data_IF_391449893182
#
_entry.id   IF_391449893182
#
_cell.length_a   1.000
_cell.length_b   1.000
_cell.length_c   1.000
_cell.angle_alpha   90.00
_cell.angle_beta   90.00
_cell.angle_gamma   90.00
#
_symmetry.space_group_name_H-M   'P 1'
#
loop_
_entity.id
_entity.type
_entity.pdbx_description
1 polymer ?
#
# COMPACT_ATOMS: atom_id res chain seq x y z
N UNK A 1 48.24 -57.61 -42.16
CA UNK A 1 48.22 -58.60 -41.19
C UNK A 1 47.23 -59.26 -40.63
N UNK A 2 46.89 -60.40 -41.13
CA UNK A 2 45.22 -60.94 -40.42
C UNK A 2 45.95 -60.86 -38.64
N UNK A 3 44.71 -61.88 -38.30
CA UNK A 3 44.76 -62.56 -37.10
C UNK A 3 44.13 -61.98 -35.65
N UNK A 4 44.08 -62.12 -34.57
CA UNK A 4 42.59 -63.02 -34.47
C UNK A 4 42.56 -63.62 -33.36
N UNK A 5 40.72 -63.50 -33.18
CA UNK A 5 40.48 -64.28 -32.09
C UNK A 5 40.55 -63.79 -30.06
N UNK A 6 39.13 -64.22 -29.91
CA UNK A 6 38.61 -63.82 -28.56
C UNK A 6 39.25 -65.07 -27.31
N UNK A 7 39.08 -65.01 -26.14
CA UNK A 7 38.58 -65.82 -25.64
C UNK A 7 38.10 -65.63 -24.04
N UNK A 8 37.52 -65.86 -23.33
CA UNK A 8 36.48 -66.31 -22.01
C UNK A 8 36.95 -66.17 -20.79
N UNK A 9 35.89 -65.91 -19.59
CA UNK A 9 36.34 -66.73 -18.61
C UNK A 9 37.14 -65.65 -18.23
N UNK A 10 37.13 -65.30 -16.17
CA UNK A 10 35.86 -64.66 -15.60
C UNK A 10 36.31 -64.84 -14.25
N UNK A 11 35.72 -64.22 -13.25
CA UNK A 11 35.51 -64.21 -11.89
C UNK A 11 35.31 -62.92 -11.50
N UNK A 12 33.55 -63.31 -10.46
CA UNK A 12 33.17 -62.42 -9.77
C UNK A 12 34.37 -61.83 -8.35
N UNK A 13 33.13 -60.38 -8.28
CA UNK A 13 33.65 -59.69 -7.44
C UNK A 13 32.15 -58.98 -6.98
N UNK A 14 31.80 -59.12 -6.13
CA UNK A 14 30.76 -58.52 -5.68
C UNK A 14 30.74 -56.90 -4.72
N UNK A 15 29.55 -55.98 -5.35
CA UNK A 15 29.22 -55.01 -4.93
C UNK A 15 29.69 -53.80 -4.41
N UNK A 16 29.15 -52.77 -5.12
CA UNK A 16 28.78 -51.54 -4.46
C UNK A 16 27.68 -51.00 -5.52
N UNK A 17 26.54 -50.81 -4.89
CA UNK A 17 25.43 -50.32 -5.55
C UNK A 17 25.17 -48.62 -5.58
N UNK A 18 24.32 -48.44 -6.54
CA UNK A 18 23.45 -46.41 -6.93
C UNK A 18 24.83 -45.71 -6.76
N UNK A 19 24.08 -44.79 -7.91
CA UNK A 19 22.91 -44.40 -8.40
C UNK A 19 23.02 -43.64 -10.19
N UNK A 20 22.25 -43.71 -10.64
CA UNK A 20 22.14 -43.00 -12.07
C UNK A 20 21.15 -41.63 -11.50
N UNK A 21 21.86 -40.89 -12.17
CA UNK A 21 20.85 -39.57 -12.11
C UNK A 21 20.41 -39.27 -13.38
N UNK A 22 18.74 -39.40 -13.37
CA UNK A 22 17.87 -38.92 -14.30
C UNK A 22 17.87 -37.28 -14.22
N UNK A 23 18.45 -36.01 -14.75
CA UNK A 23 17.86 -35.44 -15.25
C UNK A 23 16.94 -35.29 -15.71
N UNK A 24 15.30 -35.17 -15.25
CA UNK A 24 14.29 -34.44 -15.87
C UNK A 24 14.30 -33.00 -16.21
N UNK A 25 14.48 -32.89 -17.73
CA UNK A 25 14.27 -31.32 -18.25
C UNK A 25 12.48 -31.38 -17.69
N UNK A 26 11.96 -30.21 -16.82
CA UNK A 26 10.96 -29.86 -16.61
C UNK A 26 10.83 -28.54 -17.48
N UNK A 27 10.72 -28.37 -18.90
CA UNK A 27 9.79 -27.22 -19.45
C UNK A 27 9.35 -26.81 -18.62
N UNK A 28 9.43 -25.64 -18.15
CA UNK A 28 8.52 -24.60 -17.19
C UNK A 28 7.72 -23.65 -18.58
N UNK A 29 6.18 -24.31 -18.74
CA UNK A 29 5.75 -23.21 -19.44
C UNK A 29 5.03 -21.85 -18.20
N UNK A 30 5.78 -20.84 -18.84
CA UNK A 30 6.16 -19.66 -18.49
C UNK A 30 4.36 -19.44 -18.79
N UNK A 31 3.94 -18.50 -17.33
CA UNK A 31 2.79 -17.68 -17.47
C UNK A 31 2.49 -16.30 -18.73
N UNK A 32 1.73 -16.51 -19.35
CA UNK A 32 1.60 -15.09 -20.23
C UNK A 32 0.69 -14.52 -19.81
N UNK A 33 1.89 -12.71 -19.35
CA UNK A 33 1.44 -11.66 -18.69
C UNK A 33 2.37 -11.31 -17.99
N UNK A 34 3.77 -11.19 -18.37
CA UNK A 34 4.99 -10.52 -17.70
C UNK A 34 4.89 -9.28 -19.31
N UNK A 35 4.03 -8.09 -18.18
CA UNK A 35 3.71 -6.61 -19.11
C UNK A 35 5.41 -6.24 -18.86
N UNK A 36 6.34 -5.56 -19.76
CA UNK A 36 7.64 -4.84 -19.60
C UNK A 36 6.92 -3.28 -18.39
N UNK A 37 7.57 -3.15 -17.58
CA UNK A 37 8.72 -1.63 -17.27
C UNK A 37 7.61 -0.45 -18.15
N UNK A 38 6.71 0.08 -18.12
CA UNK A 38 6.27 1.20 -19.46
C UNK A 38 4.73 0.87 -20.29
N UNK A 39 4.60 -0.41 -19.82
CA UNK A 39 3.78 -1.08 -21.29
C UNK A 39 1.94 -0.85 -19.85
N UNK A 40 1.37 -0.31 -20.85
CA UNK A 40 -0.31 -0.21 -20.39
C UNK A 40 -1.09 -1.34 -19.92
N UNK A 41 -1.63 -1.51 -19.12
CA UNK A 41 -2.40 -2.80 -18.70
C UNK A 41 -3.93 -2.50 -19.10
N UNK A 42 -3.85 -1.37 -20.16
CA UNK A 42 -5.63 -0.85 -20.73
C UNK A 42 -5.44 -1.26 -21.76
N UNK A 43 -6.39 -1.67 -22.30
CA UNK A 43 -6.50 -2.84 -23.57
C UNK A 43 -7.36 -1.45 -24.79
N UNK A 44 -7.12 -1.03 -25.98
CA UNK A 44 -8.08 0.05 -26.80
C UNK A 44 -8.27 1.08 -25.74
N UNK A 45 -7.13 1.39 -25.20
CA UNK A 45 -7.54 2.91 -24.81
C UNK A 45 -7.37 4.12 -25.18
N UNK A 46 -6.87 3.96 -26.91
CA UNK A 46 -6.64 4.72 -27.80
C UNK A 46 -7.94 4.91 -28.55
N UNK A 47 -9.35 4.01 -28.34
CA UNK A 47 -10.20 3.79 -29.11
C UNK A 47 -10.18 3.42 -30.63
N UNK A 48 -9.35 2.98 -31.24
CA UNK A 48 -8.63 2.62 -32.48
C UNK A 48 -9.61 1.70 -33.02
N UNK A 49 -9.91 0.74 -31.95
CA UNK A 49 -10.79 -0.11 -32.64
C UNK A 49 -12.06 -0.17 -32.20
N UNK A 50 -12.65 1.03 -32.01
CA UNK A 50 -13.95 1.46 -31.85
C UNK A 50 -14.36 1.24 -30.19
N UNK A 51 -15.55 1.28 -29.61
CA UNK A 51 -15.88 0.64 -28.04
C UNK A 51 -15.32 -0.97 -27.25
N UNK A 52 -14.72 -1.39 -28.23
CA UNK A 52 -14.37 -2.84 -28.06
C UNK A 52 -13.98 -2.86 -26.59
N UNK A 53 -13.64 -3.34 -25.20
CA UNK A 53 -13.14 -3.69 -24.07
C UNK A 53 -14.08 -2.58 -23.18
N UNK A 54 -14.82 -1.45 -23.50
CA UNK A 54 -15.25 -0.45 -23.03
C UNK A 54 -16.44 -0.90 -22.40
N UNK A 55 -17.02 -0.43 -21.52
CA UNK A 55 -18.13 -0.74 -21.02
C UNK A 55 -19.01 0.82 -20.85
N UNK A 56 -20.47 0.80 -20.48
CA UNK A 56 -20.97 1.85 -20.44
C UNK A 56 -22.55 1.65 -20.13
N UNK A 57 -22.78 2.69 -18.67
CA UNK A 57 -23.81 2.59 -18.10
C UNK A 57 -24.30 3.52 -17.83
N UNK A 58 -25.68 3.75 -18.15
CA UNK A 58 -26.06 5.14 -18.42
C UNK A 58 -26.12 6.11 -19.35
N UNK A 59 -25.21 6.09 -20.16
CA UNK A 59 -24.75 6.79 -21.32
C UNK A 59 -25.03 5.81 -22.58
N UNK A 60 -25.38 6.68 -23.74
CA UNK A 60 -24.93 6.08 -24.85
C UNK A 60 -22.87 6.37 -24.97
N UNK A 61 -22.73 5.32 -25.90
CA UNK A 61 -21.08 5.41 -26.20
C UNK A 61 -20.96 4.91 -27.74
N UNK A 62 -20.43 5.70 -27.90
CA UNK A 62 -19.82 5.54 -29.20
C UNK A 62 -17.91 6.29 -29.74
N UNK A 63 -17.87 6.13 -30.80
CA UNK A 63 -16.16 6.39 -30.96
C UNK A 63 -16.31 7.78 -32.15
N UNK A 64 -15.47 9.05 -32.10
CA UNK A 64 -15.11 9.83 -32.76
C UNK A 64 -14.61 11.23 -31.94
N UNK A 65 -14.46 12.49 -33.09
CA UNK A 65 -14.35 13.48 -32.47
C UNK A 65 -14.78 14.13 -31.50
N UNK A 66 -14.10 15.08 -30.98
CA UNK A 66 -12.82 15.51 -30.57
C UNK A 66 -12.05 14.56 -30.12
N UNK A 67 -10.98 14.10 -30.44
CA UNK A 67 -9.95 13.39 -29.97
C UNK A 67 -8.50 13.86 -29.70
N UNK A 68 -7.45 13.05 -29.03
CA UNK A 68 -5.78 13.98 -28.90
C UNK A 68 -5.59 13.15 -30.10
N UNK A 69 -5.90 11.76 -30.99
CA UNK A 69 -5.57 11.12 -32.06
C UNK A 69 -6.47 10.39 -32.64
N UNK A 70 -6.72 10.11 -33.65
CA UNK A 70 -7.72 9.16 -34.23
C UNK A 70 -8.76 9.58 -33.67
N UNK A 71 -9.89 8.38 -33.33
CA UNK A 71 -11.37 8.54 -32.29
C UNK A 71 -10.76 8.34 -31.00
N UNK A 72 -11.61 8.78 -30.28
CA UNK A 72 -12.06 9.13 -28.70
C UNK A 72 -13.45 8.34 -28.38
N UNK A 73 -13.39 7.96 -27.17
CA UNK A 73 -14.60 7.44 -26.74
C UNK A 73 -15.59 8.57 -26.75
N UNK A 74 -16.96 8.59 -27.51
CA UNK A 74 -17.57 9.54 -27.19
C UNK A 74 -18.74 9.08 -25.87
N UNK A 75 -18.73 9.52 -24.85
CA UNK A 75 -19.50 9.18 -23.45
C UNK A 75 -20.84 10.31 -23.65
N UNK A 76 -21.98 10.03 -24.06
CA UNK A 76 -23.02 10.82 -24.19
C UNK A 76 -23.77 10.39 -22.90
N UNK A 77 -24.49 11.11 -21.75
CA UNK A 77 -24.99 10.99 -20.54
C UNK A 77 -26.64 10.84 -20.77
N UNK A 78 -27.42 9.58 -21.11
CA UNK A 78 -28.91 9.56 -20.55
C UNK A 78 -30.11 9.87 -19.78
N UNK A 79 -29.64 10.46 -18.31
CA UNK A 79 -29.96 10.21 -17.36
C UNK A 79 -30.07 12.16 -16.68
N UNK A 80 -31.51 12.10 -16.23
CA UNK A 80 -31.07 13.88 -15.59
C UNK A 80 -30.80 13.20 -14.51
N UNK A 81 -31.30 11.85 -13.58
CA UNK A 81 -30.93 11.99 -12.18
C UNK A 81 -29.43 11.23 -11.97
N UNK A 82 -29.30 9.98 -12.66
CA UNK A 82 -28.12 9.62 -12.37
C UNK A 82 -26.66 10.74 -13.25
N UNK A 83 -25.71 9.60 -12.80
CA UNK A 83 -24.37 9.70 -12.87
C UNK A 83 -24.09 7.83 -14.31
N UNK A 84 -23.67 8.50 -15.30
CA UNK A 84 -22.63 7.64 -16.01
C UNK A 84 -21.82 7.18 -16.14
N UNK A 85 -20.99 6.10 -16.49
CA UNK A 85 -20.01 5.33 -15.69
C UNK A 85 -19.55 4.59 -17.49
N UNK A 86 -18.26 5.32 -17.83
CA UNK A 86 -17.66 4.56 -19.07
C UNK A 86 -16.38 3.81 -17.60
N UNK A 87 -16.44 2.28 -18.14
CA UNK A 87 -15.62 1.16 -17.95
C UNK A 87 -14.90 0.38 -18.54
N UNK A 88 -13.53 -0.03 -18.07
CA UNK A 88 -12.93 -1.13 -18.02
C UNK A 88 -12.61 -1.97 -17.50
N UNK A 89 -13.15 -3.40 -17.30
CA UNK A 89 -13.08 -4.81 -16.11
C UNK A 89 -11.90 -5.50 -16.28
N UNK A 90 -11.76 -6.43 -15.52
CA UNK A 90 -10.73 -7.51 -15.61
C UNK A 90 -9.15 -6.76 -15.53
N UNK A 91 -8.98 -5.60 -15.43
CA UNK A 91 -7.93 -5.44 -15.56
C UNK A 91 -6.61 -6.00 -14.28
N UNK A 92 -5.62 -6.42 -15.08
CA UNK A 92 -4.85 -7.07 -13.97
C UNK A 92 -3.52 -6.25 -13.36
N UNK A 93 -3.54 -6.18 -12.31
CA UNK A 93 -2.61 -5.12 -11.25
C UNK A 93 -1.97 -6.27 -10.17
N UNK A 94 -1.00 -5.69 -10.09
CA UNK A 94 0.23 -6.14 -9.41
C UNK A 94 0.06 -5.32 -7.88
N UNK A 95 -0.11 -6.35 -6.47
CA UNK A 95 -0.29 -5.42 -5.29
C UNK A 95 1.38 -4.76 -5.04
N UNK A 96 0.81 -3.42 -4.36
CA UNK A 96 1.66 -2.79 -3.97
C UNK A 96 2.78 -2.03 -4.81
N UNK A 97 1.98 -1.98 -6.14
CA UNK A 97 2.82 -1.80 -7.67
C UNK A 97 2.20 -0.51 -7.50
N UNK A 98 3.22 0.89 -7.77
CA UNK A 98 3.26 1.55 -8.49
C UNK A 98 2.43 2.22 -9.72
N UNK A 99 1.63 2.64 -10.12
CA UNK A 99 1.30 3.00 -11.77
C UNK A 99 0.83 4.42 -11.26
N UNK A 100 0.81 4.74 -13.35
CA UNK A 100 0.75 6.07 -13.33
C UNK A 100 -0.68 6.12 -14.33
N UNK A 101 -1.51 6.44 -14.35
CA UNK A 101 -2.60 6.60 -15.00
C UNK A 101 -2.77 7.81 -15.47
N UNK A 102 -2.62 7.89 -17.00
CA UNK A 102 -2.10 8.92 -17.93
C UNK A 102 -4.05 8.70 -18.80
N UNK A 103 -5.11 9.89 -19.10
CA UNK A 103 -5.53 9.68 -20.59
C UNK A 103 -5.95 11.29 -20.85
N UNK A 104 -6.21 11.44 -22.06
CA UNK A 104 -6.93 12.95 -22.27
C UNK A 104 -8.64 13.05 -22.03
N UNK A 105 -8.92 14.07 -22.01
CA UNK A 105 -10.23 14.10 -21.89
C UNK A 105 -10.85 16.21 -22.72
N UNK A 106 -11.65 15.87 -22.68
CA UNK A 106 -12.41 16.98 -23.20
C UNK A 106 -14.25 16.69 -22.75
N UNK A 107 -14.81 18.16 -22.07
CA UNK A 107 -16.22 17.97 -22.26
C UNK A 107 -16.97 18.80 -22.54
N UNK A 108 -18.35 18.72 -23.52
CA UNK A 108 -18.99 19.57 -24.43
C UNK A 108 -19.46 21.30 -23.44
N UNK A 109 -19.09 21.20 -22.47
CA UNK A 109 -19.80 22.31 -21.83
C UNK A 109 -18.74 22.22 -20.52
N UNK A 110 -18.08 21.85 -20.06
CA UNK A 110 -16.85 21.77 -19.18
C UNK A 110 -16.84 21.62 -17.84
N UNK A 111 -17.27 19.94 -17.87
CA UNK A 111 -17.94 19.71 -16.44
C UNK A 111 -17.06 18.63 -15.65
N UNK A 112 -16.95 18.07 -14.71
CA UNK A 112 -16.11 17.74 -14.07
C UNK A 112 -16.25 15.86 -14.27
N UNK A 113 -15.25 15.09 -14.43
CA UNK A 113 -15.10 13.91 -14.90
C UNK A 113 -15.16 13.24 -13.16
N UNK A 114 -15.26 12.09 -12.50
CA UNK A 114 -14.90 11.21 -11.59
C UNK A 114 -14.55 10.18 -12.11
N UNK A 115 -12.66 9.80 -11.58
CA UNK A 115 -12.04 8.70 -11.72
C UNK A 115 -11.87 7.69 -10.51
N UNK A 116 -11.87 6.42 -10.61
CA UNK A 116 -12.06 5.37 -9.54
C UNK A 116 -11.15 3.99 -10.04
N UNK A 117 -10.49 3.36 -9.01
CA UNK A 117 -10.15 2.46 -9.32
C UNK A 117 -10.31 1.10 -8.42
N UNK A 118 -11.35 0.39 -9.03
CA UNK A 118 -11.68 -0.71 -7.64
C UNK A 118 -12.08 -1.99 -8.22
N UNK A 119 -12.47 -3.08 -7.10
CA UNK A 119 -13.00 -4.44 -7.41
C UNK A 119 -14.33 -3.85 -8.39
N UNK A 120 -14.48 -4.91 -9.42
CA UNK A 120 -15.36 -4.68 -10.35
C UNK A 120 -16.66 -5.22 -9.39
N UNK A 121 -16.70 -6.43 -8.37
CA UNK A 121 -18.06 -6.80 -7.79
C UNK A 121 -17.95 -6.17 -6.29
N UNK A 122 -18.90 -6.75 -5.63
CA UNK A 122 -18.98 -6.37 -4.16
C UNK A 122 -17.82 -7.04 -3.34
N UNK A 123 -17.03 -6.97 -2.66
CA UNK A 123 -17.80 -4.96 -2.03
C UNK A 123 -16.99 -3.65 -2.44
N UNK A 124 -16.15 -4.05 -3.89
CA UNK A 124 -15.81 -2.71 -4.40
C UNK A 124 -14.46 -2.03 -3.87
N UNK A 125 -14.20 -2.71 -3.33
CA UNK A 125 -12.67 -2.54 -2.73
C UNK A 125 -12.10 -1.73 -3.45
N UNK A 126 -11.23 -0.33 -2.85
CA UNK A 126 -10.76 0.22 -3.76
C UNK A 126 -9.28 0.13 -3.96
N UNK A 127 -9.03 -0.13 -4.60
CA UNK A 127 -7.61 -0.33 -5.91
C UNK A 127 -6.30 0.51 -6.04
N UNK A 128 -6.25 2.01 -5.32
CA UNK A 128 -5.42 2.78 -5.28
C UNK A 128 -5.82 4.27 -5.71
N UNK A 129 -6.61 4.39 -6.49
CA UNK A 129 -7.77 5.62 -6.68
C UNK A 129 -8.74 5.63 -6.35
N UNK A 130 -9.05 6.41 -5.24
CA UNK A 130 -10.52 6.73 -4.33
C UNK A 130 -10.70 7.59 -5.16
N UNK A 131 -12.49 7.97 -5.37
CA UNK A 131 -13.20 8.72 -6.04
C UNK A 131 -12.64 9.97 -5.94
N UNK A 132 -11.60 10.48 -7.37
CA UNK A 132 -10.88 11.58 -7.54
C UNK A 132 -11.70 12.75 -8.43
N UNK A 133 -11.94 13.79 -8.67
CA UNK A 133 -13.07 14.47 -9.83
C UNK A 133 -11.90 15.53 -10.36
N UNK A 134 -11.85 15.57 -11.80
CA UNK A 134 -11.09 16.39 -12.72
C UNK A 134 -12.09 16.86 -12.94
N UNK A 135 -11.44 18.00 -13.20
CA UNK A 135 -12.35 19.24 -13.89
C UNK A 135 -11.82 19.35 -15.17
N UNK A 136 -12.85 18.67 -16.29
CA UNK A 136 -12.65 18.97 -17.43
C UNK A 136 -13.05 19.62 -18.32
N UNK A 137 -12.46 20.71 -19.27
CA UNK A 137 -12.98 22.14 -19.70
C UNK A 137 -13.47 21.30 -21.50
N UNK A 138 -13.91 22.43 -22.00
CA UNK A 138 -14.24 22.29 -23.06
C UNK A 138 -13.19 22.46 -24.15
N UNK A 139 -11.91 22.11 -23.63
CA UNK A 139 -10.46 22.30 -24.33
C UNK A 139 -10.18 20.58 -23.86
N UNK A 140 -9.81 19.85 -24.77
CA UNK A 140 -8.47 18.60 -24.55
C UNK A 140 -7.47 19.09 -23.76
N UNK A 141 -7.43 18.36 -22.42
CA UNK A 141 -6.28 18.19 -21.15
C UNK A 141 -6.16 16.73 -21.14
N UNK A 142 -4.88 16.64 -21.02
CA UNK A 142 -3.96 15.33 -20.95
C UNK A 142 -4.08 15.30 -19.35
N UNK A 143 -4.45 14.31 -18.69
CA UNK A 143 -4.28 14.14 -16.91
C UNK A 143 -3.70 13.13 -16.74
N UNK A 144 -2.85 13.12 -15.84
CA UNK A 144 -2.05 12.11 -15.09
C UNK A 144 -2.29 12.07 -13.40
N UNK A 145 -2.06 10.58 -12.99
CA UNK A 145 -2.64 10.20 -11.97
C UNK A 145 -1.23 8.96 -11.57
N UNK A 146 -0.76 9.30 -10.57
CA UNK A 146 0.23 8.49 -9.64
C UNK A 146 -0.49 7.50 -8.67
N UNK A 147 -0.52 6.58 -8.43
CA UNK A 147 -0.70 5.86 -7.10
C UNK A 147 0.03 4.01 -6.40
N UNK A 148 -0.19 3.96 -5.50
CA UNK A 148 0.22 2.83 -5.07
C UNK A 148 -1.18 1.76 -5.57
N UNK A 149 -0.64 0.77 -5.94
CA UNK A 149 -2.08 -0.19 -5.61
C UNK A 149 -2.49 -0.70 -4.06
N UNK A 150 -3.15 -1.01 -3.58
CA UNK A 150 -3.74 -1.57 -2.38
C UNK A 150 -5.13 -2.09 -2.04
N UNK A 151 -5.72 -2.87 -0.78
CA UNK A 151 -6.52 -3.41 -1.00
C UNK A 151 -6.43 -4.64 -1.13
N UNK A 152 -5.19 -5.28 -1.75
CA UNK A 152 -5.18 -6.65 -1.90
C UNK A 152 -3.40 -7.32 -1.95
N UNK A 153 -2.98 -8.24 -1.97
CA UNK A 153 -2.08 -8.99 -1.29
C UNK A 153 -1.69 -9.93 -2.61
N UNK A 154 -2.26 -10.12 -3.60
CA UNK A 154 -1.95 -11.05 -4.69
C UNK A 154 -2.33 -10.87 -5.95
N UNK A 155 -1.81 -10.99 -6.85
CA UNK A 155 -1.97 -10.39 -8.12
C UNK A 155 -3.61 -10.17 -8.10
N UNK A 156 -4.36 -9.47 -8.96
CA UNK A 156 -5.78 -9.61 -9.23
C UNK A 156 -5.87 -9.33 -10.45
N UNK A 157 -6.99 -9.90 -11.10
CA UNK A 157 -7.50 -9.54 -12.94
C UNK A 157 -9.03 -9.32 -12.48
N UNK A 158 -9.23 -8.49 -11.46
CA UNK A 158 -10.59 -8.19 -11.17
C UNK A 158 -11.00 -6.70 -11.21
N UNK A 159 -10.30 -5.97 -11.59
CA UNK A 159 -9.75 -4.55 -11.32
C UNK A 159 -10.75 -4.12 -12.15
N UNK A 160 -11.46 -2.75 -11.90
CA UNK A 160 -12.05 -1.85 -12.68
C UNK A 160 -11.66 -0.01 -12.68
N UNK A 161 -11.17 0.21 -13.75
CA UNK A 161 -11.18 1.50 -14.04
C UNK A 161 -12.52 2.38 -14.35
N UNK A 162 -12.76 3.30 -13.82
CA UNK A 162 -13.61 3.91 -14.17
C UNK A 162 -13.93 5.64 -14.23
N UNK A 163 -14.62 6.16 -15.22
CA UNK A 163 -14.69 7.51 -15.61
C UNK A 163 -16.08 7.33 -14.97
N UNK A 164 -16.72 8.45 -14.34
CA UNK A 164 -18.06 8.97 -14.09
C UNK A 164 -18.41 10.41 -14.51
N UNK A 165 -18.85 10.27 -14.60
CA UNK A 165 -19.71 11.46 -15.66
C UNK A 165 -20.32 12.40 -14.17
N UNK A 166 -20.61 13.83 -14.41
CA UNK A 166 -21.69 14.65 -13.62
C UNK A 166 -22.74 14.01 -13.87
N UNK A 167 -23.64 14.39 -13.00
CA UNK A 167 -25.09 14.22 -12.62
C UNK A 167 -25.99 15.30 -14.33
N UNK A 168 -26.95 14.40 -15.10
CA UNK A 168 -27.05 15.66 -15.99
C UNK A 168 -27.33 14.10 -16.94
N UNK A 169 -28.01 15.03 -18.46
CA UNK A 169 -28.75 14.20 -19.35
C UNK A 169 -27.92 15.33 -20.73
N UNK A 170 -27.39 14.43 -21.90
CA UNK A 170 -26.62 15.15 -22.57
C UNK A 170 -25.58 15.64 -22.68
N UNK A 171 -24.53 15.77 -21.65
CA UNK A 171 -23.45 15.41 -21.55
C UNK A 171 -22.43 14.70 -22.12
N UNK A 172 -21.58 15.57 -22.84
CA UNK A 172 -20.37 14.56 -23.70
C UNK A 172 -19.03 14.94 -23.25
N UNK A 173 -18.58 13.38 -23.01
CA UNK A 173 -16.92 13.20 -22.47
C UNK A 173 -16.67 12.61 -23.50
N UNK A 174 -15.45 13.43 -24.46
CA UNK A 174 -14.60 12.65 -25.24
C UNK A 174 -13.67 12.57 -24.20
N UNK A 175 -12.66 10.49 -24.17
CA UNK A 175 -11.82 10.16 -23.66
C UNK A 175 -10.92 9.71 -24.37
N UNK A 176 -9.56 9.92 -24.12
CA UNK A 176 -8.82 9.36 -25.05
C UNK A 176 -7.70 9.12 -24.35
N UNK A 177 -6.58 7.95 -24.87
CA UNK A 177 -5.26 8.04 -24.77
C UNK A 177 -4.69 7.75 -23.32
N UNK A 178 -5.88 6.56 -23.42
CA UNK A 178 -5.63 5.96 -22.00
C UNK A 178 -4.65 5.11 -21.71
N UNK A 179 -3.95 5.22 -20.38
CA UNK A 179 -2.78 4.56 -20.22
C UNK A 179 -2.85 4.23 -18.66
N UNK A 180 -2.68 3.23 -18.65
CA UNK A 180 -2.43 2.55 -17.22
C UNK A 180 -0.96 1.82 -17.07
N UNK A 181 0.29 2.40 -16.72
CA UNK A 181 1.52 1.60 -16.79
C UNK A 181 2.33 1.53 -15.59
N UNK A 182 2.55 0.57 -15.03
CA UNK A 182 3.93 0.71 -14.42
C UNK A 182 5.12 1.45 -14.09
N UNK A 183 5.03 2.70 -13.18
CA UNK A 183 6.74 3.72 -13.64
C UNK A 183 7.86 2.75 -13.42
N UNK A 184 7.55 2.15 -13.27
CA UNK A 184 9.68 1.06 -12.91
C UNK A 184 10.36 1.14 -12.01
N UNK A 185 9.85 0.03 -11.25
CA UNK A 185 11.08 -1.07 -10.85
C UNK A 185 10.59 -1.97 -11.18
N UNK A 186 10.84 -3.16 -11.36
CA UNK A 186 10.79 -4.24 -11.78
C UNK A 186 9.58 -4.84 -10.85
N UNK A 187 8.38 -5.33 -11.20
CA UNK A 187 7.94 -6.38 -10.10
C UNK A 187 8.35 -6.90 -9.56
N UNK A 188 8.54 -6.73 -7.79
CA UNK A 188 9.18 -7.36 -7.36
C UNK A 188 9.23 -9.19 -7.88
N UNK A 189 10.09 -9.71 -7.85
CA UNK A 189 9.80 -11.01 -8.62
C UNK A 189 8.45 -11.98 -7.57
N UNK A 190 7.84 -12.47 -8.53
CA UNK A 190 6.78 -13.50 -7.79
C UNK A 190 7.32 -14.27 -6.55
N UNK A 191 7.19 -14.15 -5.40
CA UNK A 191 8.13 -14.25 -4.36
C UNK A 191 8.74 -15.96 -4.45
N UNK A 192 10.25 -15.58 -4.02
CA UNK A 192 10.15 -17.32 -4.24
C UNK A 192 9.22 -17.84 -3.04
N UNK A 193 9.02 -19.09 -3.04
CA UNK A 193 8.73 -19.90 -2.20
C UNK A 193 9.02 -19.37 -0.83
N UNK A 194 8.73 -18.83 0.01
CA UNK A 194 9.44 -17.64 1.37
C UNK A 194 10.39 -17.07 0.85
N UNK A 195 10.49 -16.07 0.44
CA UNK A 195 11.07 -15.44 1.33
C UNK A 195 10.42 -14.58 2.29
N UNK A 196 10.47 -15.14 3.17
CA UNK A 196 10.05 -14.30 4.08
C UNK A 196 9.57 -12.92 4.48
N UNK A 197 8.73 -12.52 4.54
CA UNK A 197 8.67 -11.15 4.95
C UNK A 197 8.73 -10.95 5.81
N UNK A 198 9.99 -10.87 6.59
CA UNK A 198 10.38 -10.77 8.17
C UNK A 198 10.15 -9.66 8.57
N UNK A 199 9.93 -8.38 8.20
CA UNK A 199 9.42 -7.33 8.78
C UNK A 199 8.28 -6.36 7.84
N UNK A 200 7.28 -5.95 8.71
CA UNK A 200 6.55 -4.42 8.18
C UNK A 200 6.03 -3.62 9.02
N UNK A 201 6.06 -2.60 8.03
CA UNK A 201 5.74 -1.18 8.37
C UNK A 201 4.93 -1.00 9.18
N UNK A 202 4.91 -0.58 10.70
CA UNK A 202 4.03 -0.55 11.36
C UNK A 202 3.36 0.87 10.99
N UNK A 203 4.40 1.84 11.65
CA UNK A 203 4.46 3.19 11.86
C UNK A 203 5.19 4.24 11.31
N UNK A 204 4.90 5.03 10.12
CA UNK A 204 5.92 6.28 10.27
C UNK A 204 5.36 7.94 9.99
N UNK A 205 6.16 8.60 10.71
CA UNK A 205 6.03 10.25 10.96
C UNK A 205 6.96 10.82 10.68
N UNK A 206 7.04 12.10 9.32
CA UNK A 206 8.19 12.80 9.21
C UNK A 206 9.52 12.29 9.26
N UNK A 207 10.22 12.49 8.53
CA UNK A 207 12.02 12.61 8.15
C UNK A 207 12.48 13.58 8.59
N UNK A 208 14.07 13.39 8.53
CA UNK A 208 14.98 14.79 8.57
C UNK A 208 14.63 16.23 8.00
N UNK A 209 13.93 15.70 6.73
CA UNK A 209 14.26 17.11 5.57
C UNK A 209 12.22 17.62 5.54
N UNK A 210 11.66 16.47 5.99
CA UNK A 210 10.59 16.85 6.02
C UNK A 210 10.15 16.14 7.65
N UNK A 211 10.20 17.60 8.82
CA UNK A 211 9.60 16.44 9.75
C UNK A 211 8.43 16.41 10.12
N UNK A 212 7.60 15.66 11.15
CA UNK A 212 6.37 16.12 11.45
C UNK A 212 6.17 16.55 12.30
N UNK A 213 5.05 17.38 12.40
CA UNK A 213 4.63 18.40 13.75
C UNK A 213 3.84 17.74 14.43
N UNK A 214 4.11 17.47 15.68
CA UNK A 214 3.05 17.50 16.55
C UNK A 214 2.78 18.44 17.36
N UNK A 215 0.99 18.63 17.58
CA UNK A 215 0.69 20.09 17.30
C UNK A 215 -0.30 20.01 18.80
N UNK A 216 -0.83 21.02 19.31
CA UNK A 216 -1.83 21.15 20.38
C UNK A 216 -3.33 20.67 20.05
N UNK A 217 -3.17 21.06 19.19
CA UNK A 217 -4.57 20.19 18.42
C UNK A 217 -4.72 18.41 18.05
N UNK A 218 -3.69 17.81 17.64
CA UNK A 218 -3.14 16.10 18.23
C UNK A 218 -3.48 16.08 19.76
N UNK A 219 -3.12 17.12 20.86
CA UNK A 219 -3.30 16.95 21.79
C UNK A 219 -2.46 15.71 22.16
N UNK A 220 -0.79 15.78 21.82
CA UNK A 220 0.16 14.42 21.62
C UNK A 220 -0.47 13.16 21.61
N UNK A 221 -1.12 13.09 20.71
CA UNK A 221 -1.76 12.05 20.22
C UNK A 221 -1.91 11.48 18.80
N UNK A 222 -0.25 10.75 18.15
CA UNK A 222 -0.42 10.57 16.64
C UNK A 222 -0.81 9.17 16.02
N UNK A 223 -1.64 9.19 15.32
CA UNK A 223 -2.04 7.59 15.53
C UNK A 223 -2.76 7.73 13.95
N UNK A 224 -3.00 6.24 13.70
CA UNK A 224 -3.73 6.00 12.48
C UNK A 224 -4.88 5.92 12.72
N UNK A 225 -6.03 5.41 12.37
CA UNK A 225 -7.09 5.22 12.62
C UNK A 225 -8.02 5.08 11.24
N UNK A 226 -8.42 3.81 10.87
CA UNK A 226 -7.70 2.71 11.16
C UNK A 226 -6.25 2.51 10.70
N UNK A 227 -5.46 1.66 11.09
CA UNK A 227 -4.19 1.58 10.01
C UNK A 227 -4.53 0.97 8.91
N UNK A 228 -3.39 0.62 8.27
CA UNK A 228 -3.84 0.40 6.52
C UNK A 228 -2.64 -0.73 6.30
N UNK A 229 -3.27 -1.24 5.41
CA UNK A 229 -1.91 -2.74 4.89
C UNK A 229 -1.22 -3.52 6.09
N UNK A 230 -0.37 -4.02 5.89
CA UNK A 230 0.09 -4.67 6.27
C UNK A 230 0.13 -4.64 7.93
N UNK A 231 0.13 -3.74 8.66
CA UNK A 231 0.39 -2.59 9.73
C UNK A 231 -1.10 -3.32 10.58
N UNK A 232 -2.53 -3.39 9.85
CA UNK A 232 -3.41 -4.10 10.53
C UNK A 232 -4.11 -5.26 9.79
N UNK A 233 -3.38 -5.90 9.40
CA UNK A 233 -3.76 -7.47 8.67
C UNK A 233 -3.34 -8.27 10.00
N UNK A 234 -3.97 -9.63 9.30
CA UNK A 234 -4.03 -10.43 10.46
C UNK A 234 -2.35 -11.38 10.96
N UNK A 235 -1.90 -10.92 11.68
CA UNK A 235 -0.63 -11.45 11.86
C UNK A 235 -0.10 -12.64 13.08
N UNK A 236 -1.22 -13.22 13.01
CA UNK A 236 -1.15 -15.11 12.88
C UNK A 236 -1.36 -16.05 12.11
N UNK A 237 -2.15 -15.42 11.25
CA UNK A 237 -2.51 -16.54 9.62
C UNK A 237 -2.43 -16.13 8.61
N UNK A 238 -2.28 -16.81 7.76
CA UNK A 238 -1.97 -16.40 6.63
C UNK A 238 -0.74 -15.99 5.63
N UNK A 239 -1.16 -14.88 5.11
CA UNK A 239 0.44 -14.09 4.98
C UNK A 239 1.31 -13.40 5.75
N UNK A 240 1.02 -12.80 6.58
CA UNK A 240 1.70 -11.99 7.70
C UNK A 240 1.43 -12.84 8.72
N UNK A 241 0.71 -14.41 9.23
CA UNK A 241 1.46 -15.46 9.89
C UNK A 241 2.96 -15.18 10.85
N UNK A 242 2.81 -15.32 11.97
CA UNK A 242 4.79 -14.96 12.93
C UNK A 242 4.54 -13.82 13.12
N UNK A 243 3.88 -12.71 12.72
CA UNK A 243 4.58 -11.83 13.14
C UNK A 243 3.82 -11.10 14.82
N UNK A 244 2.71 -11.65 15.57
CA UNK A 244 2.13 -11.50 16.77
C UNK A 244 3.36 -11.98 17.69
N UNK A 245 3.97 -13.00 17.59
CA UNK A 245 5.57 -13.37 18.00
C UNK A 245 5.96 -12.22 18.10
N UNK A 246 5.80 -11.27 17.91
CA UNK A 246 7.37 -10.37 16.58
C UNK A 246 7.73 -9.66 17.62
N UNK A 247 9.21 -8.60 17.70
CA UNK A 247 9.64 -7.92 18.16
C UNK A 247 8.67 -6.48 17.09
N UNK A 248 9.03 -4.86 18.00
CA UNK A 248 8.25 -3.81 17.43
C UNK A 248 10.07 -2.93 17.35
N UNK A 249 10.56 -2.54 16.44
CA UNK A 249 11.65 -1.77 16.64
C UNK A 249 11.02 -0.65 16.29
N UNK A 250 11.63 0.62 16.84
CA UNK A 250 11.45 1.83 16.61
C UNK A 250 12.99 2.28 16.36
N UNK A 251 12.41 3.79 16.18
CA UNK A 251 13.45 4.93 15.52
C UNK A 251 12.69 6.02 15.66
N UNK A 252 13.14 7.30 16.45
CA UNK A 252 12.84 8.83 16.90
C UNK A 252 14.16 10.08 16.89
N UNK A 253 13.76 10.67 16.25
CA UNK A 253 14.46 11.89 16.23
C UNK A 253 13.39 13.12 16.50
N UNK A 254 13.89 13.96 18.07
CA UNK A 254 13.40 15.21 18.10
C UNK A 254 14.09 16.04 17.57
N UNK A 255 13.33 16.62 16.16
CA UNK A 255 13.77 17.86 15.69
C UNK A 255 14.32 19.14 16.57
N UNK A 256 12.65 19.55 16.77
CA UNK A 256 12.54 20.63 17.89
C UNK A 256 11.45 20.55 18.39
N UNK A 257 11.63 20.97 19.74
CA UNK A 257 10.51 21.32 21.20
C UNK A 257 10.54 22.63 21.16
N UNK A 258 9.63 23.18 21.52
CA UNK A 258 9.18 24.48 22.49
C UNK A 258 10.43 24.63 23.74
N UNK A 259 10.11 24.05 24.79
CA UNK A 259 11.02 24.11 25.85
C UNK A 259 11.49 22.85 25.80
N UNK A 260 13.15 22.40 26.06
CA UNK A 260 13.79 21.15 26.67
C UNK A 260 13.06 19.97 27.93
N UNK A 261 12.89 19.06 27.22
CA UNK A 261 11.90 17.99 28.45
C UNK A 261 12.55 16.94 29.13
N UNK A 262 13.56 16.89 29.72
CA UNK A 262 14.53 16.25 30.21
C UNK A 262 13.51 14.70 30.61
N UNK A 263 13.75 13.48 30.40
CA UNK A 263 12.63 12.42 30.73
C UNK A 263 11.65 12.04 30.07
N UNK A 264 11.01 13.13 29.14
CA UNK A 264 9.97 13.25 28.29
C UNK A 264 9.80 11.35 27.87
N UNK A 265 8.35 10.87 26.96
CA UNK A 265 8.37 9.74 27.20
C UNK A 265 7.27 9.45 25.76
N UNK A 266 7.86 8.04 25.06
CA UNK A 266 6.94 8.06 23.87
C UNK A 266 6.22 6.90 24.04
N UNK A 267 4.78 7.11 24.00
CA UNK A 267 4.25 5.68 24.48
C UNK A 267 3.61 5.36 23.34
N UNK A 268 3.93 4.08 22.49
CA UNK A 268 3.15 3.21 21.42
C UNK A 268 2.01 2.12 22.08
N UNK A 269 0.86 2.32 21.72
CA UNK A 269 -0.25 2.28 21.82
C UNK A 269 -0.84 1.33 20.27
N UNK A 270 -1.61 0.08 20.54
CA UNK A 270 -2.37 -0.76 20.07
C UNK A 270 -3.77 -1.01 20.64
N UNK A 271 -4.90 -0.16 19.76
CA UNK A 271 -6.36 -0.55 19.97
C UNK A 271 -7.15 -1.07 19.25
N UNK A 272 -8.07 -2.30 19.70
CA UNK A 272 -8.82 -2.73 18.84
C UNK A 272 -10.26 -3.15 19.71
N UNK A 273 -10.75 -3.36 18.96
CA UNK A 273 -12.64 -3.15 19.19
C UNK A 273 -12.82 -1.37 19.98
N UNK A 274 -12.73 -0.76 19.26
CA UNK A 274 -12.45 0.21 19.55
C UNK A 274 -11.52 1.52 21.09
N UNK A 275 -11.63 0.68 21.94
CA UNK A 275 -10.99 1.02 22.97
C UNK A 275 -10.86 0.37 24.28
N UNK A 276 -11.25 -1.03 23.86
CA UNK A 276 -11.97 -2.03 25.13
C UNK A 276 -10.24 -2.80 25.03
N UNK A 277 -10.00 -3.58 24.25
CA UNK A 277 -8.86 -3.81 24.09
C UNK A 277 -7.48 -2.93 23.49
N UNK A 278 -6.56 -2.68 24.65
CA UNK A 278 -5.39 -2.19 24.48
C UNK A 278 -4.29 -2.47 24.83
N UNK A 279 -2.82 -2.35 23.98
CA UNK A 279 -1.40 -2.83 24.28
C UNK A 279 -0.28 -1.32 23.86
N UNK A 280 0.23 -1.23 25.01
CA UNK A 280 1.11 0.04 25.30
C UNK A 280 2.66 -0.73 25.33
N UNK A 281 3.30 0.15 25.06
CA UNK A 281 4.84 0.23 25.64
C UNK A 281 5.30 1.74 25.68
N UNK A 282 5.88 2.12 26.71
CA UNK A 282 6.45 3.34 27.13
C UNK A 282 7.98 3.49 27.00
N UNK A 283 8.46 4.39 26.20
CA UNK A 283 10.21 4.83 26.45
C UNK A 283 10.15 6.02 26.42
N UNK A 284 10.89 6.02 27.29
CA UNK A 284 12.27 7.42 27.43
C UNK A 284 13.23 8.17 26.32
N UNK A 285 12.60 8.98 25.89
CA UNK A 285 13.74 9.72 25.06
C UNK A 285 13.61 11.63 25.51
N UNK A 286 14.71 11.63 25.63
CA UNK A 286 14.50 13.37 25.76
C UNK A 286 14.07 13.83 25.12
N UNK A 287 13.24 14.90 25.45
CA UNK A 287 12.37 16.00 24.15
C UNK A 287 13.35 17.48 24.24
N UNK A 288 15.23 16.89 23.89
CA UNK A 288 15.87 17.99 23.32
C UNK A 288 16.08 18.02 21.66
N UNK A 289 16.25 19.21 21.42
CA UNK A 289 16.49 19.22 20.09
C UNK A 289 17.91 18.43 19.19
N UNK A 290 17.58 17.22 18.62
CA UNK A 290 18.92 16.57 18.18
C UNK A 290 19.26 14.99 18.73
N UNK A 291 18.05 15.01 19.89
CA UNK A 291 18.14 13.47 20.48
C UNK A 291 17.50 12.62 19.75
N UNK A 292 18.41 11.84 19.32
CA UNK A 292 18.33 10.39 18.53
C UNK A 292 18.23 9.15 19.04
N UNK A 293 17.13 8.20 18.96
CA UNK A 293 17.34 6.64 19.49
C UNK A 293 16.61 5.64 18.71
N UNK A 294 17.11 4.20 18.89
CA UNK A 294 16.62 3.54 18.75
C UNK A 294 16.03 2.77 19.51
N UNK A 295 14.72 1.74 19.61
CA UNK A 295 14.86 0.84 20.93
C UNK A 295 13.98 -0.17 20.55
N UNK A 296 13.51 -1.38 21.67
CA UNK A 296 12.43 -1.96 20.79
C UNK A 296 12.18 -3.03 22.01
N UNK A 297 10.73 -3.66 21.91
CA UNK A 297 10.40 -4.49 22.89
C UNK A 297 9.54 -5.72 22.15
N UNK A 298 9.55 -6.47 22.36
CA UNK A 298 8.32 -8.08 21.89
C UNK A 298 6.85 -7.76 22.26
N UNK A 299 6.49 -7.57 21.05
CA UNK A 299 4.20 -7.41 21.81
C UNK A 299 4.16 -7.76 23.04
N UNK A 300 4.65 -9.46 23.18
CA UNK A 300 4.51 -9.85 24.52
C UNK A 300 4.98 -9.25 25.97
N UNK A 301 5.40 -8.35 25.92
CA UNK A 301 6.22 -7.50 26.50
C UNK A 301 5.02 -6.30 27.19
N UNK A 302 4.21 -5.38 26.38
CA UNK A 302 3.92 -4.50 26.37
C UNK A 302 3.09 -4.47 27.52
N UNK A 303 2.47 -3.33 28.04
CA UNK A 303 1.63 -3.43 29.06
C UNK A 303 0.18 -3.61 28.56
N UNK A 304 -1.04 -4.99 28.99
CA UNK A 304 -2.20 -4.82 28.47
C UNK A 304 -3.09 -4.66 29.65
N UNK A 305 -4.32 -3.68 29.08
CA UNK A 305 -5.95 -3.78 29.75
C UNK A 305 -6.33 -4.69 29.64
N UNK A 306 -6.58 -4.75 27.82
CA UNK A 306 -7.31 -6.59 28.24
C UNK A 306 -6.54 -6.48 26.73
N UNK A 307 -6.11 -7.68 26.24
CA UNK A 307 -5.33 -8.81 25.21
C UNK A 307 -6.13 -8.41 23.91
N UNK A 308 -4.85 -7.97 22.76
CA UNK A 308 -5.42 -7.48 21.33
C UNK A 308 -5.48 -9.36 20.93
N UNK A 309 -6.53 -9.27 20.19
CA UNK A 309 -6.49 -10.54 18.84
C UNK A 309 -5.42 -10.01 17.67
N UNK A 310 -4.25 -10.27 17.63
CA UNK A 310 -3.74 -9.78 16.70
C UNK A 310 -3.99 -10.49 15.39
N UNK A 311 -4.81 -11.59 14.95
CA UNK A 311 -5.86 -11.84 14.25
C UNK A 311 -6.43 -10.95 13.64
N UNK A 312 -7.19 -10.20 14.39
CA UNK A 312 -8.21 -9.12 13.96
C UNK A 312 -7.45 -7.88 13.48
N UNK A 313 -8.42 -6.85 13.13
CA UNK A 313 -7.72 -5.54 12.48
C UNK A 313 -7.77 -5.04 14.11
N UNK A 314 -6.78 -4.03 13.88
CA UNK A 314 -7.00 -3.23 14.96
C UNK A 314 -7.79 -1.88 14.28
N UNK A 315 -8.10 -1.15 15.51
CA UNK A 315 -9.64 0.07 15.18
C UNK A 315 -8.16 1.53 15.32
N UNK A 316 -6.89 1.31 16.05
CA UNK A 316 -6.33 2.09 15.67
C UNK A 316 -4.69 1.58 16.25
N UNK A 317 -3.19 2.46 16.15
CA UNK A 317 -2.18 2.51 16.76
C UNK A 317 -1.63 4.17 16.87
N UNK A 318 -0.32 4.01 17.60
CA UNK A 318 0.10 5.31 17.30
C UNK A 318 1.14 5.57 18.39
N UNK A 319 1.76 6.63 18.49
CA UNK A 319 2.45 6.93 19.70
C UNK A 319 1.66 8.24 20.66
N UNK A 320 1.69 8.02 21.76
CA UNK A 320 1.59 9.23 22.83
C UNK A 320 2.72 9.72 23.47
N UNK A 321 2.82 10.91 23.49
CA UNK A 321 3.88 12.42 24.35
C UNK A 321 3.29 12.35 25.35
N UNK A 322 4.38 11.45 26.98
CA UNK A 322 4.38 11.66 27.69
C UNK A 322 5.18 12.46 28.64
N UNK A 323 5.06 12.97 29.60
CA UNK A 323 6.19 13.60 31.07
C UNK A 323 6.95 12.77 31.30
N UNK A 324 8.12 13.09 32.39
CA UNK A 324 8.78 12.50 32.95
C UNK A 324 8.30 11.44 34.29
N UNK A 325 6.94 11.59 34.48
CA UNK A 325 5.82 10.67 35.26
C UNK A 325 5.08 9.89 34.60
N UNK A 326 5.26 9.65 33.37
CA UNK A 326 4.56 8.94 32.51
C UNK A 326 3.21 9.47 32.09
N UNK A 327 2.38 10.60 32.71
CA UNK A 327 1.48 10.92 32.39
C UNK A 327 1.63 11.77 30.77
N UNK A 328 0.10 11.50 30.39
CA UNK A 328 -0.16 12.21 29.23
C UNK A 328 -0.35 13.82 28.90
N UNK A 329 0.84 13.99 28.05
CA UNK A 329 0.57 15.27 27.76
C UNK A 329 -0.57 15.64 27.04
N UNK A 330 -1.70 16.10 27.55
CA UNK A 330 -2.94 15.78 26.50
C UNK A 330 -4.17 16.52 27.08
N UNK A 331 -4.78 17.18 26.02
CA UNK A 331 -5.91 17.85 26.93
C UNK A 331 -7.45 16.92 26.87
N UNK A 332 -7.17 15.59 26.21
CA UNK A 332 -8.16 14.49 25.82
C UNK A 332 -8.73 14.31 27.04
N UNK A 333 -9.53 13.92 27.06
CA UNK A 333 -10.33 12.73 28.27
C UNK A 333 -10.41 14.21 29.76
N UNK A 334 -10.57 15.33 29.36
CA UNK A 334 -10.58 15.90 30.86
C UNK A 334 -9.10 16.40 31.60
N UNK A 335 -7.84 15.69 30.76
CA UNK A 335 -6.92 15.40 31.65
C UNK A 335 -5.94 16.70 32.46
N UNK A 336 -6.76 17.93 31.19
CA UNK A 336 -5.83 19.53 31.61
C UNK A 336 -4.72 19.16 31.19
N UNK A 337 -3.94 18.45 30.16
CA UNK A 337 -2.56 18.04 29.90
C UNK A 337 -1.91 17.90 31.14
N UNK A 338 -2.64 16.87 32.24
CA UNK A 338 -2.02 16.38 33.30
C UNK A 338 -1.38 17.43 34.06
N UNK A 339 -1.37 18.73 34.29
CA UNK A 339 -0.52 20.04 34.38
C UNK A 339 0.91 20.34 34.15
N UNK A 340 0.98 20.18 33.13
CA UNK A 340 2.07 20.82 31.90
C UNK A 340 1.72 21.87 31.64
N UNK A 341 1.93 22.51 31.40
CA UNK A 341 1.99 23.84 29.88
C UNK A 341 2.21 23.30 28.96
N UNK A 342 1.31 23.01 28.09
CA UNK A 342 1.31 22.77 26.63
C UNK A 342 2.11 23.41 25.45
N UNK A 343 2.19 25.08 25.67
CA UNK A 343 3.37 25.73 25.00
C UNK A 343 4.56 25.30 25.42
N UNK A 344 5.16 24.86 25.84
CA UNK A 344 6.44 24.04 26.60
C UNK A 344 6.57 22.92 25.84
N UNK A 345 5.63 22.18 24.94
CA UNK A 345 5.55 20.91 24.28
C UNK A 345 5.48 20.87 23.17
N UNK A 346 4.34 22.07 22.64
CA UNK A 346 4.07 21.82 21.11
C UNK A 346 3.91 23.06 20.34
N UNK A 347 4.42 23.22 19.37
CA UNK A 347 4.51 21.96 18.41
C UNK A 347 6.27 21.42 18.49
N UNK A 348 6.26 20.45 18.49
CA UNK A 348 7.10 19.39 19.11
C UNK A 348 7.24 18.54 17.18
N UNK A 349 8.73 18.86 16.40
CA UNK A 349 9.12 18.66 15.28
C UNK A 349 9.59 17.26 15.39
N UNK A 350 8.97 16.22 14.80
CA UNK A 350 10.04 14.51 15.01
C UNK A 350 9.84 13.77 14.06
N UNK A 351 10.37 12.92 13.98
CA UNK A 351 10.69 11.97 12.91
C UNK A 351 10.50 10.77 13.96
N UNK A 352 9.34 10.10 13.45
CA UNK A 352 9.09 8.41 14.46
C UNK A 352 9.15 7.43 13.97
N UNK A 353 9.57 6.51 13.32
CA UNK A 353 9.13 5.18 12.85
C UNK A 353 9.18 3.80 13.85
N UNK A 354 8.14 3.15 13.58
CA UNK A 354 8.09 1.86 14.01
C UNK A 354 7.75 0.26 13.41
N UNK A 355 8.63 -0.75 13.06
CA UNK A 355 8.62 -1.38 12.53
C UNK A 355 8.56 -2.67 13.43
N UNK A 356 7.38 -3.96 13.07
CA UNK A 356 6.91 -5.01 13.57
C UNK A 356 8.27 -6.11 12.68
N UNK A 357 8.96 -6.87 13.49
CA UNK A 357 9.69 -7.93 13.17
C UNK A 357 9.67 -9.31 13.37
N UNK A 358 9.63 -10.61 12.53
CA UNK A 358 9.74 -11.82 13.05
C UNK A 358 10.32 -12.27 13.91
N UNK A 359 10.24 -13.19 15.38
CA UNK A 359 11.11 -13.50 16.28
C UNK A 359 12.76 -13.83 15.36
N UNK A 360 13.32 -13.15 15.77
CA UNK A 360 15.21 -13.72 15.28
C UNK A 360 15.58 -12.50 14.26
N UNK A 361 14.73 -11.89 13.95
CA UNK A 361 14.50 -10.96 12.88
C UNK A 361 15.24 -9.76 12.81
N UNK A 362 16.00 -8.55 12.60
CA UNK A 362 16.39 -7.31 12.45
C UNK A 362 15.56 -6.61 11.70
N UNK A 363 15.19 -5.01 11.68
CA UNK A 363 14.44 -4.37 10.45
C UNK A 363 15.79 -3.61 9.80
N UNK A 364 15.44 -3.41 8.35
CA UNK A 364 16.42 -2.85 7.41
C UNK A 364 15.62 -1.56 7.55
N UNK A 365 16.48 -0.91 8.00
CA UNK A 365 15.81 0.63 8.46
C UNK A 365 16.07 1.49 6.86
N UNK A 366 17.22 0.94 6.12
CA UNK A 366 17.27 1.41 4.20
C UNK A 366 16.03 1.98 3.69
N UNK A 367 15.21 0.75 4.42
CA UNK A 367 14.00 0.68 3.79
C UNK A 367 12.62 2.24 4.05
N UNK A 368 12.86 2.66 5.53
CA UNK A 368 12.05 3.51 5.54
C UNK A 368 12.68 4.92 5.60
N UNK A 369 13.46 5.75 5.02
CA UNK A 369 14.55 6.89 5.18
C UNK A 369 15.11 7.11 6.50
N UNK A 370 15.75 8.58 6.33
CA UNK A 370 15.68 8.97 8.04
C UNK A 370 15.69 10.55 8.28
#
# INVERSE_FOLDING_TARGET
MEMNILSRNGWRVAGLGLLAGVMALLAFVAPTGLWAAGDTVIVNGDFENGTSDWKCKLCNLDTGSPAQSGAAAQMTTTRTSGRAQLMQNNITLQPNTTYELKFWAQSNQGEDLQVTLLKQTSPYTNYGIKPQNFNVTQSGQEFTITFTTTGFSQPVSNARLRFRADKGKGKVYSIDSVSLAATDGEPPPPPPPSEEQNEILIFNRGSKSQPFSVTKSMSGFIMDQPPTGAANANWVTGQYAGFADGTVYYRARIISIPQNQPGMKLGFCFWENKFVNEECRGQVINGIPGTEMTWSHKLDDMWVKSPINWANPRTKHGFIVRNAKNDPVSAKKGWNWNGENPDHWYPMEIHYTAVLVKTGGEPDWTKYGW
#
